data_IF_855719177653
#
_entry.id   IF_855719177653
#
_cell.length_a   1.000
_cell.length_b   1.000
_cell.length_c   1.000
_cell.angle_alpha   90.00
_cell.angle_beta   90.00
_cell.angle_gamma   90.00
#
_symmetry.space_group_name_H-M   'P 1'
#
loop_
_entity.id
_entity.type
_entity.pdbx_description
1 polymer ?
#
# COMPACT_ATOMS: atom_id res chain seq x y z
N UNK A 1 -1.63 -16.82 6.85
CA UNK A 1 -0.82 -16.25 6.12
C UNK A 1 0.46 -16.81 6.69
N UNK A 2 1.70 -16.42 5.48
CA UNK A 2 2.91 -16.77 5.24
C UNK A 2 3.54 -15.64 4.77
N UNK A 3 3.89 -15.02 5.51
CA UNK A 3 5.53 -14.44 5.57
C UNK A 3 6.99 -15.08 5.32
N UNK A 4 8.11 -14.03 5.00
CA UNK A 4 9.56 -14.18 5.29
C UNK A 4 9.92 -14.58 6.58
N UNK A 5 10.03 -15.81 7.44
CA UNK A 5 10.26 -16.24 8.61
C UNK A 5 9.08 -16.87 9.94
N UNK A 6 8.07 -16.36 8.96
CA UNK A 6 6.54 -16.38 9.88
C UNK A 6 5.52 -17.46 8.68
N UNK A 7 4.96 -18.50 9.72
CA UNK A 7 3.80 -19.22 9.45
C UNK A 7 2.25 -19.16 10.13
N UNK A 8 1.72 -18.92 9.32
CA UNK A 8 0.22 -19.00 10.45
C UNK A 8 -1.13 -19.23 9.48
N UNK A 9 -0.69 -20.94 9.53
CA UNK A 9 -1.88 -21.80 8.42
C UNK A 9 -2.23 -22.67 9.23
N UNK A 10 -3.33 -24.08 8.90
CA UNK A 10 -3.51 -25.36 9.29
C UNK A 10 -4.34 -25.46 7.88
N UNK A 11 -4.38 -27.11 8.48
CA UNK A 11 -5.18 -27.28 7.46
C UNK A 11 -6.77 -27.06 7.16
N UNK A 12 -7.43 -26.32 8.11
CA UNK A 12 -8.51 -25.44 8.13
C UNK A 12 -8.62 -24.12 7.41
N UNK A 13 -7.43 -23.68 7.24
CA UNK A 13 -7.15 -22.71 6.26
C UNK A 13 -7.99 -22.75 4.57
N UNK A 14 -9.19 -21.87 4.29
CA UNK A 14 -8.99 -21.70 3.17
C UNK A 14 -8.77 -20.98 2.33
N UNK A 15 -8.23 -19.62 3.01
CA UNK A 15 -7.47 -18.33 2.39
C UNK A 15 -6.27 -18.17 3.27
N UNK A 16 -5.41 -18.30 2.23
CA UNK A 16 -3.80 -18.21 2.51
C UNK A 16 -3.40 -16.63 1.96
N UNK A 17 -3.27 -15.90 2.90
CA UNK A 17 -2.57 -14.83 2.30
C UNK A 17 -1.13 -15.02 2.79
N UNK A 18 -0.04 -14.96 1.34
CA UNK A 18 1.28 -14.99 1.00
C UNK A 18 1.80 -13.55 0.89
N UNK A 19 3.24 -13.50 0.97
CA UNK A 19 4.06 -12.43 0.18
C UNK A 19 4.57 -13.27 -1.15
N UNK A 20 4.97 -12.28 -2.29
CA UNK A 20 4.43 -12.33 -3.51
C UNK A 20 6.14 -13.29 -3.64
N UNK A 21 7.15 -12.98 -2.36
CA UNK A 21 8.24 -13.90 -3.02
C UNK A 21 7.96 -15.30 -2.53
N UNK A 22 6.48 -15.59 -1.12
CA UNK A 22 6.67 -17.22 -0.98
C UNK A 22 5.97 -17.72 -2.49
N UNK A 23 4.76 -16.49 -3.08
CA UNK A 23 4.52 -17.38 -4.05
C UNK A 23 5.41 -17.99 -4.91
N UNK A 24 6.44 -17.51 -5.68
CA UNK A 24 7.48 -17.74 -6.55
C UNK A 24 7.92 -19.02 -6.23
N UNK A 25 8.20 -19.03 -4.33
CA UNK A 25 9.09 -20.24 -4.17
C UNK A 25 7.65 -21.26 -4.30
N UNK A 26 6.24 -21.21 -3.69
CA UNK A 26 5.71 -22.11 -4.13
C UNK A 26 5.58 -22.55 -5.37
N UNK A 27 5.62 -21.80 -6.48
CA UNK A 27 5.20 -22.33 -7.71
C UNK A 27 6.67 -22.87 -8.29
N UNK A 28 7.51 -22.82 -8.16
CA UNK A 28 8.78 -23.40 -8.52
C UNK A 28 9.48 -24.67 -7.60
N UNK A 29 8.73 -24.92 -6.53
CA UNK A 29 8.74 -26.05 -5.44
C UNK A 29 7.76 -26.62 -6.28
N UNK A 30 6.49 -26.50 -6.32
CA UNK A 30 5.62 -27.89 -6.63
C UNK A 30 4.61 -26.74 -7.59
N UNK A 31 4.19 -26.65 -9.06
CA UNK A 31 3.09 -26.26 -10.06
C UNK A 31 2.11 -26.93 -10.13
N UNK A 32 2.23 -28.03 -9.76
CA UNK A 32 0.74 -28.47 -10.01
C UNK A 32 -0.33 -27.68 -8.74
N UNK A 33 0.04 -27.07 -7.72
CA UNK A 33 -0.59 -26.74 -6.79
C UNK A 33 -1.89 -27.26 -6.92
N UNK A 34 -2.12 -28.16 -6.60
CA UNK A 34 -3.08 -29.39 -6.28
C UNK A 34 -4.21 -28.63 -5.35
N UNK A 35 -3.68 -28.25 -4.06
CA UNK A 35 -4.48 -27.78 -2.93
C UNK A 35 -4.97 -26.53 -3.17
N UNK A 36 -4.47 -25.49 -4.26
CA UNK A 36 -5.27 -24.44 -4.61
C UNK A 36 -6.30 -24.41 -5.63
N UNK A 37 -7.53 -23.63 -6.05
CA UNK A 37 -8.59 -23.31 -6.57
C UNK A 37 -8.10 -22.00 -7.17
N UNK A 38 -7.43 -21.05 -6.77
CA UNK A 38 -7.26 -19.99 -7.44
C UNK A 38 -6.03 -18.94 -6.85
N UNK A 39 -5.80 -18.26 -7.59
CA UNK A 39 -4.74 -17.36 -6.91
C UNK A 39 -5.29 -16.07 -7.58
N UNK A 40 -5.30 -14.99 -6.49
CA UNK A 40 -5.29 -13.66 -6.17
C UNK A 40 -4.62 -12.39 -6.20
N UNK A 41 -4.37 -12.13 -7.04
CA UNK A 41 -2.67 -11.12 -7.20
C UNK A 41 -3.33 -9.83 -6.85
N UNK A 42 -3.47 -9.25 -5.15
CA UNK A 42 -3.61 -7.95 -4.80
C UNK A 42 -2.64 -6.81 -5.09
N UNK A 43 -3.19 -5.60 -5.24
CA UNK A 43 -2.45 -4.52 -5.17
C UNK A 43 -1.23 -4.48 -6.36
N UNK A 44 -2.19 -4.89 -7.82
CA UNK A 44 -0.82 -5.43 -8.92
C UNK A 44 -0.19 -4.21 -9.43
N UNK A 45 -1.02 -3.24 -9.48
CA UNK A 45 -0.65 -1.49 -9.75
C UNK A 45 0.81 -1.51 -9.39
N UNK A 46 1.48 -1.76 -8.11
CA UNK A 46 2.85 -1.42 -7.30
C UNK A 46 3.69 -2.15 -8.36
N UNK A 47 3.55 -3.37 -9.39
CA UNK A 47 4.25 -3.62 -10.36
C UNK A 47 5.87 -4.41 -10.07
N UNK A 48 5.47 -4.96 -8.76
CA UNK A 48 6.76 -5.70 -8.31
C UNK A 48 7.13 -6.77 -9.17
N UNK A 49 9.01 -7.21 -9.19
CA UNK A 49 9.35 -7.96 -9.62
C UNK A 49 8.99 -9.37 -9.82
N UNK A 50 8.64 -9.58 -8.46
CA UNK A 50 8.40 -10.72 -7.79
C UNK A 50 6.32 -11.03 -8.11
N UNK A 51 5.82 -10.20 -8.36
CA UNK A 51 4.49 -10.04 -8.45
C UNK A 51 4.04 -10.42 -10.14
N UNK A 52 5.35 -9.54 -10.73
CA UNK A 52 4.70 -9.87 -12.23
C UNK A 52 5.38 -11.25 -12.70
N UNK A 53 6.47 -12.01 -12.06
CA UNK A 53 7.20 -13.11 -12.40
C UNK A 53 5.87 -14.23 -11.77
N UNK A 54 5.44 -13.95 -10.63
CA UNK A 54 4.12 -15.17 -10.21
C UNK A 54 3.20 -15.47 -10.86
N UNK A 55 2.79 -14.12 -11.69
CA UNK A 55 1.62 -13.89 -12.31
C UNK A 55 2.26 -14.81 -13.53
N UNK A 56 3.51 -14.56 -14.12
CA UNK A 56 3.49 -15.12 -15.56
C UNK A 56 3.95 -17.18 -15.45
N UNK A 57 4.15 -16.97 -14.05
CA UNK A 57 4.42 -18.72 -13.82
C UNK A 57 2.84 -19.38 -13.74
N UNK A 58 2.25 -18.39 -13.11
CA UNK A 58 0.59 -18.83 -12.71
C UNK A 58 0.11 -18.89 -14.21
N UNK A 59 0.15 -17.91 -15.07
CA UNK A 59 -0.78 -18.63 -16.39
C UNK A 59 0.30 -19.31 -17.35
N UNK A 60 1.41 -19.74 -17.06
CA UNK A 60 1.98 -21.46 -17.69
C UNK A 60 1.39 -21.69 -17.17
N UNK A 61 1.43 -22.24 -15.89
CA UNK A 61 0.92 -23.42 -14.65
C UNK A 61 -0.72 -23.98 -15.52
N UNK A 62 -1.28 -22.72 -15.68
CA UNK A 62 -2.90 -22.64 -15.98
C UNK A 62 -2.95 -22.86 -17.47
N UNK A 63 -2.04 -22.85 -18.19
CA UNK A 63 -1.98 -23.37 -19.90
C UNK A 63 -1.46 -24.76 -20.06
N UNK A 64 -0.55 -24.96 -19.05
CA UNK A 64 0.08 -26.27 -19.21
C UNK A 64 -0.36 -27.26 -18.49
N UNK A 65 -0.78 -26.95 -17.29
CA UNK A 65 -1.08 -28.39 -16.68
C UNK A 65 -2.03 -28.20 -15.55
N UNK A 66 -2.78 -26.66 -15.24
CA UNK A 66 -4.20 -26.74 -14.53
C UNK A 66 -4.75 -25.72 -15.27
N UNK A 67 -5.45 -26.23 -16.34
CA UNK A 67 -7.10 -25.64 -17.18
C UNK A 67 -7.49 -25.24 -15.56
N UNK A 68 -8.31 -25.76 -14.83
CA UNK A 68 -8.82 -25.20 -13.68
C UNK A 68 -8.46 -24.43 -12.82
N UNK A 69 -7.36 -23.78 -12.87
CA UNK A 69 -6.94 -22.79 -11.92
C UNK A 69 -7.35 -21.73 -12.14
N UNK A 70 -7.96 -20.51 -11.14
CA UNK A 70 -8.74 -19.62 -11.84
C UNK A 70 -7.57 -18.62 -11.10
N UNK A 71 -7.27 -17.59 -12.05
CA UNK A 71 -6.66 -16.22 -11.89
C UNK A 71 -7.24 -15.04 -11.44
N UNK A 72 -7.37 -14.36 -10.49
CA UNK A 72 -7.90 -13.27 -10.07
C UNK A 72 -6.47 -12.10 -9.99
N UNK A 73 -7.21 -11.17 -10.68
CA UNK A 73 -6.01 -9.95 -10.62
C UNK A 73 -6.97 -8.59 -9.82
N UNK A 74 -6.19 -7.96 -9.04
CA UNK A 74 -6.96 -6.62 -8.38
C UNK A 74 -5.77 -5.70 -8.56
N UNK A 75 -6.73 -4.18 -8.90
CA UNK A 75 -5.43 -3.19 -8.64
C UNK A 75 -6.65 -2.11 -8.52
N UNK A 76 -6.00 -0.86 -7.67
CA UNK A 76 -6.49 -0.03 -7.35
C UNK A 76 -6.61 1.50 -8.23
N UNK A 77 -5.72 1.03 -9.33
CA UNK A 77 -5.57 2.09 -10.52
C UNK A 77 -6.44 1.89 -11.79
N UNK A 78 -6.28 2.80 -12.65
CA UNK A 78 -7.25 3.21 -13.94
C UNK A 78 -6.59 2.13 -14.65
N UNK A 79 -5.17 1.69 -14.41
CA UNK A 79 -5.07 1.02 -16.16
C UNK A 79 -5.06 -0.27 -16.27
N UNK A 80 -5.92 -0.80 -15.73
CA UNK A 80 -6.63 -1.80 -15.30
C UNK A 80 -7.10 -2.41 -17.39
N UNK A 81 -7.31 -1.20 -18.20
CA UNK A 81 -7.43 -1.70 -19.77
C UNK A 81 -6.45 -1.84 -19.78
N UNK A 82 -5.15 -1.63 -19.67
CA UNK A 82 -3.72 -2.05 -20.10
C UNK A 82 -3.57 -3.48 -20.03
N UNK A 83 -3.56 -3.82 -18.83
CA UNK A 83 -3.53 -5.06 -18.24
C UNK A 83 -4.37 -6.27 -18.57
N UNK A 84 -5.90 -5.73 -19.17
CA UNK A 84 -6.78 -6.74 -19.61
C UNK A 84 -6.28 -6.97 -21.42
N UNK A 85 -5.74 -5.67 -21.88
CA UNK A 85 -5.26 -5.95 -23.08
C UNK A 85 -3.81 -6.75 -23.34
N UNK A 86 -3.30 -6.76 -22.63
CA UNK A 86 -1.96 -7.66 -22.40
C UNK A 86 -2.28 -9.21 -22.09
N UNK A 87 -3.34 -9.47 -21.03
CA UNK A 87 -3.79 -10.57 -21.30
C UNK A 87 -4.77 -11.44 -22.35
N UNK A 88 -5.02 -10.50 -23.12
CA UNK A 88 -6.06 -10.94 -24.18
C UNK A 88 -7.39 -10.71 -23.89
N UNK A 89 -7.38 -9.61 -23.44
CA UNK A 89 -8.39 -9.13 -23.46
C UNK A 89 -9.50 -9.25 -22.50
N UNK A 90 -9.07 -10.02 -21.29
CA UNK A 90 -9.52 -11.00 -20.14
C UNK A 90 -10.82 -9.72 -19.58
N UNK A 91 -11.95 -10.51 -18.91
CA UNK A 91 -12.88 -9.58 -18.42
C UNK A 91 -12.49 -8.76 -17.29
N UNK A 92 -13.05 -7.14 -17.41
CA UNK A 92 -12.65 -6.40 -16.49
C UNK A 92 -14.37 -6.23 -15.46
N UNK A 93 -13.94 -6.62 -13.55
CA UNK A 93 -14.63 -6.15 -13.05
C UNK A 93 -14.05 -4.42 -12.31
N UNK A 94 -15.13 -3.63 -12.46
CA UNK A 94 -15.05 -2.36 -11.43
C UNK A 94 -15.74 -2.65 -10.52
N UNK A 95 -15.17 -1.94 -8.99
CA UNK A 95 -16.02 -1.73 -8.62
C UNK A 95 -15.93 -0.30 -8.06
N UNK A 96 -16.96 0.70 -8.05
CA UNK A 96 -16.66 2.22 -8.29
C UNK A 96 -16.76 2.83 -6.51
N UNK A 97 -15.69 3.41 -6.06
CA UNK A 97 -15.31 4.03 -4.69
C UNK A 97 -16.67 5.43 -5.07
N UNK A 98 -16.71 5.60 -3.56
CA UNK A 98 -16.62 7.33 -3.79
C UNK A 98 -15.64 8.18 -3.88
N UNK A 99 -15.39 9.16 -4.54
CA UNK A 99 -14.68 10.02 -4.56
C UNK A 99 -15.43 11.61 -4.28
N UNK A 100 -14.06 12.20 -3.51
CA UNK A 100 -14.69 13.51 -3.33
C UNK A 100 -13.75 14.70 -4.22
N UNK A 101 -14.30 15.57 -5.11
CA UNK A 101 -13.02 16.63 -4.86
C UNK A 101 -12.33 17.07 -4.30
N UNK A 102 -10.81 17.06 -4.15
CA UNK A 102 -10.08 17.20 -3.84
C UNK A 102 -9.37 18.77 -4.70
N UNK A 103 -9.45 19.79 -3.88
CA UNK A 103 -8.55 21.05 -4.39
C UNK A 103 -6.85 20.64 -4.08
N UNK A 104 -6.50 21.16 -5.21
CA UNK A 104 -5.09 21.28 -4.92
C UNK A 104 -4.57 22.53 -4.99
N UNK A 105 -4.22 22.83 -3.44
CA UNK A 105 -3.39 24.13 -3.33
C UNK A 105 -1.32 23.75 -3.29
N UNK A 106 -1.34 24.95 -3.85
CA UNK A 106 0.69 24.88 -4.23
C UNK A 106 1.15 26.28 -3.12
N UNK A 107 2.23 25.74 -2.85
CA UNK A 107 3.50 26.54 -2.12
C UNK A 107 3.68 28.08 -3.02
N UNK A 108 3.23 29.33 -2.29
CA UNK A 108 3.73 29.81 -3.61
C UNK A 108 5.47 30.20 -4.04
N UNK A 109 5.11 30.23 -5.04
CA UNK A 109 6.44 30.03 -6.39
C UNK A 109 7.93 31.17 -5.85
N UNK A 110 7.57 31.88 -4.95
CA UNK A 110 8.74 32.26 -4.08
C UNK A 110 9.20 31.54 -3.22
N UNK A 111 8.36 30.27 -2.55
CA UNK A 111 9.53 29.73 -1.62
C UNK A 111 10.18 28.96 -1.53
N UNK A 112 11.70 29.34 -0.90
CA UNK A 112 12.74 28.32 -1.67
C UNK A 112 12.21 26.89 -1.46
N UNK A 113 13.19 25.88 -2.52
CA UNK A 113 13.51 24.49 -2.38
C UNK A 113 14.14 24.79 -0.73
N UNK A 114 13.06 23.32 0.34
CA UNK A 114 13.60 23.41 1.20
C UNK A 114 14.93 22.56 1.44
N UNK A 115 16.08 22.44 1.98
CA UNK A 115 17.05 21.67 2.86
C UNK A 115 16.41 20.84 3.76
N UNK A 116 17.65 19.53 3.91
CA UNK A 116 17.21 19.06 5.08
C UNK A 116 17.12 19.54 6.48
N UNK A 117 17.47 21.08 6.70
CA UNK A 117 17.54 21.69 7.79
C UNK A 117 16.24 22.19 8.20
N UNK A 118 15.77 23.11 6.80
CA UNK A 118 14.88 23.74 6.51
C UNK A 118 13.10 23.44 6.39
N UNK A 119 13.38 21.99 5.87
CA UNK A 119 12.02 21.12 5.60
C UNK A 119 11.32 20.93 6.82
N UNK A 120 11.68 20.43 8.07
CA UNK A 120 11.08 20.30 8.93
C UNK A 120 9.91 21.73 9.77
N UNK A 121 10.72 22.80 9.86
CA UNK A 121 9.99 24.11 10.14
C UNK A 121 9.27 24.40 8.79
N UNK A 122 9.42 24.27 7.39
CA UNK A 122 8.42 24.45 6.51
C UNK A 122 6.99 23.65 6.67
N UNK A 123 7.63 22.19 6.93
CA UNK A 123 6.02 20.89 7.11
C UNK A 123 5.16 21.75 8.23
N UNK A 124 6.26 22.33 9.23
CA UNK A 124 5.14 22.22 10.75
C UNK A 124 4.34 23.97 10.46
N UNK A 125 5.11 25.02 9.61
CA UNK A 125 3.98 26.17 9.23
C UNK A 125 2.85 25.79 8.38
N UNK A 126 3.33 24.61 7.32
CA UNK A 126 2.02 24.30 6.43
C UNK A 126 1.17 23.67 6.91
N UNK A 127 1.41 22.76 7.91
CA UNK A 127 0.57 22.12 8.63
C UNK A 127 0.01 23.22 9.80
N UNK A 128 0.34 24.03 10.45
CA UNK A 128 -0.37 25.06 10.95
C UNK A 128 -1.40 25.80 10.15
N UNK A 129 -0.35 26.56 8.99
CA UNK A 129 -1.71 26.82 8.12
C UNK A 129 -2.79 26.20 7.86
N UNK A 130 -2.37 25.29 7.48
CA UNK A 130 -3.75 23.84 6.57
C UNK A 130 -4.89 23.84 8.38
N UNK A 131 -4.66 24.12 9.57
CA UNK A 131 -5.21 23.36 10.84
C UNK A 131 -5.97 25.31 10.99
N UNK A 132 -5.90 25.98 10.55
CA UNK A 132 -5.97 27.17 11.34
C UNK A 132 -7.34 27.56 9.89
N UNK A 133 -7.10 26.96 8.52
CA UNK A 133 -8.04 27.38 7.29
C UNK A 133 -9.00 26.11 6.97
N UNK A 134 -8.87 25.23 7.81
CA UNK A 134 -9.56 23.75 7.47
C UNK A 134 -10.00 23.15 8.44
N UNK A 135 -11.07 22.22 8.56
CA UNK A 135 -11.76 21.32 9.56
C UNK A 135 -11.39 19.65 9.14
N UNK A 136 -10.58 19.19 10.17
CA UNK A 136 -10.93 17.51 9.67
C UNK A 136 -9.36 17.08 10.30
N UNK A 137 -9.51 16.22 9.61
CA UNK A 137 -7.34 15.42 10.07
C UNK A 137 -6.31 15.48 8.83
N UNK A 138 -5.08 15.88 9.10
CA UNK A 138 -3.81 16.26 8.03
C UNK A 138 -3.15 14.62 8.31
N UNK A 139 -3.29 14.46 7.09
CA UNK A 139 -2.43 13.40 6.77
C UNK A 139 -1.16 13.90 5.84
N UNK A 140 0.13 13.65 6.29
CA UNK A 140 1.48 14.38 6.10
C UNK A 140 2.49 12.57 5.37
N UNK A 141 2.69 13.11 4.10
CA UNK A 141 3.48 12.07 3.58
C UNK A 141 5.06 12.95 3.94
N UNK A 142 5.66 11.82 3.92
CA UNK A 142 7.50 11.81 4.44
C UNK A 142 7.90 10.70 3.88
N UNK A 143 9.30 11.25 3.43
CA UNK A 143 10.20 10.04 2.70
C UNK A 143 10.48 8.86 3.55
N UNK A 144 10.26 8.94 4.68
CA UNK A 144 10.93 7.53 5.81
C UNK A 144 10.86 7.86 7.22
N UNK A 145 10.72 7.00 8.09
CA UNK A 145 10.02 6.62 9.55
C UNK A 145 11.57 7.96 10.08
N UNK A 146 12.72 8.49 9.79
CA UNK A 146 13.19 9.04 10.40
C UNK A 146 12.95 10.70 10.21
N UNK A 147 12.48 10.92 9.32
CA UNK A 147 11.74 12.57 8.61
C UNK A 147 10.55 12.33 9.32
N UNK A 148 9.56 10.91 9.34
CA UNK A 148 8.22 10.75 10.12
C UNK A 148 8.22 11.52 11.71
N UNK A 149 9.51 10.57 12.53
CA UNK A 149 10.21 10.95 13.94
C UNK A 149 10.57 11.92 14.15
N UNK A 150 10.54 13.21 13.67
CA UNK A 150 11.79 14.23 13.39
C UNK A 150 10.48 15.16 13.27
N UNK A 151 9.76 15.47 13.09
CA UNK A 151 8.38 15.74 12.49
C UNK A 151 7.42 15.92 14.13
N UNK A 152 6.88 14.72 14.16
CA UNK A 152 6.60 14.20 15.43
C UNK A 152 7.06 14.95 15.96
N UNK A 153 8.11 15.09 17.07
CA UNK A 153 9.30 15.36 17.62
C UNK A 153 8.68 16.95 18.09
N UNK A 154 9.22 17.19 16.78
CA UNK A 154 8.81 18.75 16.34
C UNK A 154 7.60 19.36 16.52
N UNK A 155 6.22 18.81 15.94
CA UNK A 155 4.87 19.11 16.47
C UNK A 155 4.39 18.87 17.89
N UNK A 156 5.14 17.73 18.52
CA UNK A 156 4.89 17.28 19.67
C UNK A 156 4.96 18.77 21.25
N UNK A 157 6.94 19.12 20.54
CA UNK A 157 7.04 20.02 21.13
C UNK A 157 6.46 21.23 21.54
N UNK A 158 5.54 21.76 20.35
CA UNK A 158 5.22 22.69 19.99
C UNK A 158 3.65 23.32 20.61
N UNK A 159 3.85 24.51 21.01
CA UNK A 159 2.14 25.37 22.03
C UNK A 159 1.23 24.60 21.47
N UNK A 160 1.15 24.23 19.75
CA UNK A 160 -0.42 23.60 19.26
C UNK A 160 -0.91 22.00 19.32
N UNK A 161 0.18 21.51 20.95
CA UNK A 161 0.16 19.97 20.79
C UNK A 161 -1.33 19.62 21.81
N UNK A 162 -1.93 20.97 22.24
CA UNK A 162 -2.89 20.34 23.31
C UNK A 162 -4.33 19.90 23.14
N UNK A 163 -4.31 19.96 22.16
CA UNK A 163 -5.91 19.63 21.18
C UNK A 163 -5.30 18.60 19.84
N UNK A 164 -4.43 18.51 19.77
CA UNK A 164 -4.25 17.80 18.20
C UNK A 164 -3.22 16.40 18.76
N UNK A 165 -3.63 15.31 18.30
CA UNK A 165 -3.36 14.39 18.49
C UNK A 165 -2.10 13.79 17.34
N UNK A 166 -1.07 13.85 17.52
CA UNK A 166 -0.10 13.53 16.25
C UNK A 166 0.62 12.05 16.05
N UNK A 167 0.38 10.99 15.29
CA UNK A 167 0.12 9.82 15.11
C UNK A 167 0.98 9.75 13.97
N UNK A 168 2.50 9.17 14.35
CA UNK A 168 2.96 8.60 13.12
C UNK A 168 2.45 7.23 12.13
N UNK A 169 2.86 7.23 11.11
CA UNK A 169 2.38 5.87 10.54
C UNK A 169 4.01 5.54 9.84
N UNK A 170 4.80 4.21 10.02
CA UNK A 170 5.34 3.46 9.09
C UNK A 170 5.92 2.05 9.27
N UNK A 171 6.06 1.11 8.74
CA UNK A 171 5.92 -0.41 8.28
C UNK A 171 6.97 -0.80 10.08
N UNK A 172 7.49 -0.20 10.44
CA UNK A 172 8.09 -1.05 11.78
C UNK A 172 7.56 -0.88 13.14
N UNK A 173 6.27 0.14 13.18
CA UNK A 173 5.73 0.18 13.89
C UNK A 173 4.78 -0.70 14.67
N UNK A 174 4.39 -1.34 16.04
CA UNK A 174 3.90 -2.12 16.28
C UNK A 174 2.73 -2.39 15.84
N UNK A 175 1.61 -3.13 15.65
CA UNK A 175 0.20 -3.39 15.33
C UNK A 175 -0.75 -2.29 15.88
N UNK A 176 -0.36 -2.47 17.45
CA UNK A 176 -1.57 -1.19 17.71
C UNK A 176 -1.15 0.23 17.97
N UNK A 177 -0.01 0.10 17.35
CA UNK A 177 0.94 1.38 17.37
C UNK A 177 0.01 2.38 15.38
N UNK A 178 0.16 1.31 14.39
CA UNK A 178 -0.20 1.83 13.48
C UNK A 178 -2.20 1.80 13.40
N UNK A 179 -3.21 0.82 14.23
CA UNK A 179 -3.87 0.64 14.74
C UNK A 179 -4.61 2.04 15.19
N UNK A 180 -3.74 2.87 16.24
CA UNK A 180 -3.84 4.26 16.49
C UNK A 180 -3.60 5.11 15.45
N UNK A 181 -3.33 5.13 14.32
CA UNK A 181 -2.92 6.21 13.31
C UNK A 181 -4.36 5.98 12.28
N UNK A 182 -4.94 5.21 12.19
CA UNK A 182 -5.97 4.37 11.52
C UNK A 182 -7.50 4.31 12.25
N UNK A 183 -7.32 4.57 13.34
CA UNK A 183 -8.40 3.85 13.78
C UNK A 183 -8.99 4.59 14.91
N UNK A 184 -10.22 5.94 14.67
CA UNK A 184 -10.54 6.73 15.76
C UNK A 184 -11.65 6.20 16.51
#
# INVERSE_FOLDING_TARGET
YQVKMESCYSKQTKILVVTEAILVRRLQSNQTLDDVAMLIFDEFHERSIHTDLSLALSLQVQELLRDDLKILIMSATLNSDAISSLLGNIPLITSEGKSYEVENIYLDIKTKQPDFRSLNALLQNTILKALQENEGDILVFLAGAKEIKRLQTSLNNSSISKDILVYPLYSSLSKNEQDRAITK
#
